data_IF_600163507349
#
_entry.id   IF_600163507349
#
_cell.length_a   1.000
_cell.length_b   1.000
_cell.length_c   1.000
_cell.angle_alpha   90.00
_cell.angle_beta   90.00
_cell.angle_gamma   90.00
#
_symmetry.space_group_name_H-M   'P 1'
#
loop_
_entity.id
_entity.type
_entity.pdbx_description
1 polymer ?
#
# COMPACT_ATOMS: atom_id res chain seq x y z
N UNK A 1 13.53 -18.01 -10.68
CA UNK A 1 13.14 -16.50 -10.38
C UNK A 1 11.89 -16.46 -9.20
N UNK A 2 12.28 -16.20 -7.86
CA UNK A 2 11.38 -15.94 -6.80
C UNK A 2 11.50 -14.47 -6.59
N UNK A 3 10.56 -13.60 -6.23
CA UNK A 3 9.94 -12.51 -5.75
C UNK A 3 9.19 -12.50 -4.58
N UNK A 4 9.87 -11.97 -3.21
CA UNK A 4 8.77 -12.21 -2.19
C UNK A 4 8.41 -10.58 -2.27
N UNK A 5 7.01 -10.51 -2.28
CA UNK A 5 6.14 -9.15 -1.80
C UNK A 5 5.52 -8.68 -0.32
N UNK A 6 5.95 -7.85 0.25
CA UNK A 6 5.21 -7.39 1.16
C UNK A 6 4.29 -6.45 1.53
N UNK A 7 3.13 -6.77 1.88
CA UNK A 7 1.90 -5.31 1.97
C UNK A 7 1.73 -5.62 3.37
N UNK A 8 2.05 -4.35 3.96
CA UNK A 8 1.70 -4.02 5.59
C UNK A 8 1.54 -2.14 5.94
N UNK A 9 1.21 -1.80 4.33
CA UNK A 9 0.31 -0.06 4.71
C UNK A 9 -1.04 -0.09 4.44
N UNK A 10 -1.74 -1.23 4.20
CA UNK A 10 -3.15 -1.25 5.01
C UNK A 10 -3.87 -1.96 6.16
N UNK A 11 -4.95 -2.04 6.32
CA UNK A 11 -5.73 -2.42 7.27
C UNK A 11 -4.93 -4.41 8.17
N UNK A 12 -5.14 -4.76 6.81
CA UNK A 12 -4.57 -6.01 7.03
C UNK A 12 -3.06 -6.47 6.29
N UNK A 13 -2.18 -7.04 7.08
CA UNK A 13 -0.71 -7.21 6.27
C UNK A 13 -0.55 -8.93 5.92
N UNK A 14 0.34 -8.36 4.37
CA UNK A 14 0.39 -9.77 3.34
C UNK A 14 1.64 -10.52 3.14
N UNK A 15 2.11 -10.86 2.72
CA UNK A 15 3.22 -12.03 2.33
C UNK A 15 2.79 -12.38 0.81
N UNK A 16 3.44 -12.78 0.09
CA UNK A 16 3.37 -13.67 -0.96
C UNK A 16 4.51 -13.87 -1.88
N UNK A 17 4.69 -14.80 -2.42
CA UNK A 17 6.03 -15.47 -3.11
C UNK A 17 5.34 -15.28 -4.60
N UNK A 18 6.21 -15.10 -5.97
CA UNK A 18 5.54 -15.10 -6.93
C UNK A 18 6.78 -16.24 -7.17
N UNK A 19 6.97 -16.72 -8.38
CA UNK A 19 7.56 -17.39 -9.34
C UNK A 19 7.98 -17.50 -10.87
N UNK A 20 8.64 -17.68 -11.27
CA UNK A 20 8.87 -17.54 -12.90
C UNK A 20 7.78 -17.87 -13.69
N UNK A 21 7.30 -18.85 -13.14
CA UNK A 21 5.71 -19.29 -14.39
C UNK A 21 4.27 -18.26 -13.83
N UNK A 22 4.61 -17.42 -12.55
CA UNK A 22 3.38 -16.68 -12.12
C UNK A 22 2.73 -16.82 -11.09
N UNK A 23 3.04 -18.46 -11.30
CA UNK A 23 2.37 -18.80 -9.56
C UNK A 23 2.53 -18.27 -8.18
N UNK A 24 1.42 -17.68 -7.97
CA UNK A 24 1.84 -16.89 -6.56
C UNK A 24 1.50 -17.57 -5.19
N UNK A 25 1.45 -17.66 -4.18
CA UNK A 25 1.38 -17.99 -2.97
C UNK A 25 0.91 -17.25 -2.18
N UNK A 26 0.61 -17.04 -1.01
CA UNK A 26 0.05 -15.78 -0.33
C UNK A 26 -0.22 -16.18 1.26
N UNK A 27 0.08 -15.44 2.40
CA UNK A 27 -0.80 -15.77 3.79
C UNK A 27 -1.17 -14.19 3.99
N UNK A 28 -1.79 -14.20 4.49
CA UNK A 28 -2.23 -13.15 5.33
C UNK A 28 -2.40 -12.72 6.41
N UNK A 29 -2.37 -11.48 7.80
CA UNK A 29 -2.52 -11.76 8.70
C UNK A 29 -3.90 -11.82 9.23
N UNK A 30 -4.12 -12.42 10.39
CA UNK A 30 -5.37 -12.72 11.08
C UNK A 30 -6.01 -11.57 11.59
N UNK A 31 -5.60 -10.51 11.57
CA UNK A 31 -5.91 -9.38 12.24
C UNK A 31 -5.14 -7.76 12.18
N UNK A 32 -5.46 -6.70 12.43
CA UNK A 32 -4.71 -5.54 12.14
C UNK A 32 -3.68 -5.12 13.15
N UNK A 33 -3.50 -6.31 14.04
CA UNK A 33 -2.40 -5.58 15.43
C UNK A 33 -1.59 -6.24 15.32
N UNK A 34 -1.67 -7.83 14.35
CA UNK A 34 -0.79 -8.59 14.28
C UNK A 34 0.64 -8.87 13.27
N UNK A 35 0.78 -7.72 12.33
CA UNK A 35 1.65 -7.40 11.59
C UNK A 35 3.24 -7.59 12.18
N UNK A 36 3.67 -7.10 12.67
CA UNK A 36 4.66 -7.18 13.48
C UNK A 36 5.48 -8.56 13.91
N UNK A 37 3.97 -9.74 14.97
CA UNK A 37 3.94 -10.53 15.22
C UNK A 37 4.37 -11.49 13.90
N UNK A 38 3.27 -11.44 13.09
CA UNK A 38 3.02 -12.94 12.10
C UNK A 38 3.63 -12.56 10.99
N UNK A 39 4.71 -11.32 10.37
CA UNK A 39 5.33 -11.02 9.27
C UNK A 39 6.29 -12.22 8.77
N UNK A 40 7.15 -12.28 9.28
CA UNK A 40 8.59 -13.59 9.97
C UNK A 40 7.84 -14.61 9.76
N UNK A 41 7.06 -15.26 10.40
CA UNK A 41 6.44 -16.46 10.90
C UNK A 41 5.86 -16.88 8.62
N UNK A 42 4.90 -15.82 8.58
CA UNK A 42 4.04 -16.16 7.25
C UNK A 42 5.26 -16.29 6.03
N UNK A 43 6.24 -15.78 6.21
CA UNK A 43 8.04 -15.45 5.43
C UNK A 43 8.54 -17.12 5.31
N UNK A 44 8.46 -17.36 6.95
CA UNK A 44 9.32 -18.35 6.91
C UNK A 44 7.87 -20.05 6.14
N UNK A 45 6.72 -19.71 6.54
CA UNK A 45 5.63 -20.72 5.96
C UNK A 45 5.63 -20.82 4.67
N UNK A 46 5.75 -19.45 3.69
CA UNK A 46 5.93 -19.57 2.01
C UNK A 46 7.10 -20.33 1.49
N UNK A 47 8.23 -20.27 2.17
CA UNK A 47 9.46 -21.03 1.94
C UNK A 47 9.47 -22.07 1.91
N UNK A 48 8.72 -22.53 2.85
CA UNK A 48 8.84 -24.22 3.48
C UNK A 48 7.53 -24.76 2.76
N UNK A 49 7.04 -23.84 2.32
CA UNK A 49 5.92 -24.60 1.20
C UNK A 49 5.66 -24.70 0.27
N UNK A 50 7.21 -23.72 -0.53
CA UNK A 50 7.28 -23.97 -2.05
C UNK A 50 8.87 -24.69 -2.04
N UNK A 51 9.59 -25.26 -0.74
CA UNK A 51 10.26 -26.16 -0.47
C UNK A 51 11.73 -25.65 -1.21
N UNK A 52 11.58 -23.85 -0.95
CA UNK A 52 12.71 -23.28 -0.96
C UNK A 52 13.11 -22.58 -0.04
N UNK A 53 14.59 -22.43 -0.12
CA UNK A 53 15.36 -21.46 1.26
C UNK A 53 15.14 -19.85 0.93
N UNK A 54 15.53 -18.71 1.90
CA UNK A 54 15.39 -17.42 1.81
C UNK A 54 16.69 -17.14 0.93
N UNK A 55 17.17 -17.91 0.68
CA UNK A 55 18.54 -17.63 -0.09
C UNK A 55 18.41 -17.73 -1.62
N UNK A 56 17.44 -18.33 -2.22
CA UNK A 56 17.16 -18.63 -3.66
C UNK A 56 15.83 -17.55 -4.13
N UNK A 57 15.35 -16.52 -2.84
CA UNK A 57 14.68 -15.11 -3.36
C UNK A 57 15.76 -14.18 -4.52
N UNK A 58 14.99 -13.71 -5.20
CA UNK A 58 16.05 -13.05 -6.31
C UNK A 58 15.87 -11.42 -6.35
N UNK A 59 14.29 -11.09 -5.31
CA UNK A 59 14.47 -9.81 -4.59
C UNK A 59 13.15 -10.04 -3.80
N UNK A 60 13.26 -8.85 -3.01
CA UNK A 60 12.10 -8.35 -1.79
C UNK A 60 11.64 -6.98 -2.30
N UNK A 61 10.20 -7.11 -2.85
CA UNK A 61 9.34 -6.16 -3.16
C UNK A 61 8.57 -5.64 -2.12
N UNK A 62 8.14 -4.12 -1.62
CA UNK A 62 7.33 -4.32 -0.40
C UNK A 62 6.68 -2.71 -0.77
N UNK A 63 5.52 -2.72 -0.74
CA UNK A 63 4.46 -1.49 -0.14
C UNK A 63 5.32 -0.03 0.58
N UNK A 64 5.88 0.72 -0.08
CA UNK A 64 6.62 1.62 0.34
C UNK A 64 5.20 3.33 1.08
N UNK A 65 4.28 3.00 0.75
CA UNK A 65 2.81 3.95 0.98
C UNK A 65 2.32 4.49 -0.54
N UNK A 66 1.16 5.03 -0.32
CA UNK A 66 0.80 5.84 1.06
C UNK A 66 -0.01 4.84 1.59
N UNK A 67 -0.08 4.83 2.79
CA UNK A 67 -1.29 4.00 3.75
C UNK A 67 -1.06 4.12 5.43
N UNK A 68 -1.21 3.23 5.97
CA UNK A 68 -0.36 3.01 7.53
C UNK A 68 0.62 3.54 8.03
N UNK A 69 0.74 4.60 8.81
CA UNK A 69 2.31 5.01 8.65
C UNK A 69 3.36 3.71 9.97
N UNK A 70 2.58 3.27 10.72
CA UNK A 70 2.87 2.17 11.08
C UNK A 70 3.41 1.00 10.74
N UNK A 71 2.68 0.66 9.77
CA UNK A 71 2.62 -0.49 8.59
C UNK A 71 3.44 -0.30 7.81
N UNK A 72 3.61 0.72 7.28
CA UNK A 72 4.79 1.23 6.36
C UNK A 72 6.37 1.14 6.35
N UNK A 73 6.29 1.15 8.25
CA UNK A 73 7.74 1.25 9.11
C UNK A 73 7.86 -0.32 9.24
N UNK A 74 7.06 -1.29 9.86
CA UNK A 74 7.29 -2.32 9.91
C UNK A 74 7.62 -3.04 8.63
N UNK A 75 7.07 -3.00 7.30
CA UNK A 75 7.33 -3.65 5.98
C UNK A 75 8.51 -3.30 5.63
N UNK A 76 8.76 -2.17 5.34
CA UNK A 76 10.03 -1.34 5.07
C UNK A 76 11.11 -2.08 6.01
N UNK A 77 11.20 -1.80 7.14
CA UNK A 77 12.06 -2.85 7.98
C UNK A 77 12.52 -4.04 7.94
N UNK A 78 11.51 -5.19 7.89
CA UNK A 78 11.52 -6.10 7.43
C UNK A 78 12.13 -6.33 6.06
N UNK A 79 12.07 -5.72 5.34
CA UNK A 79 12.47 -5.62 3.72
C UNK A 79 13.86 -5.48 3.77
N UNK A 80 13.93 -4.25 4.17
CA UNK A 80 15.40 -3.60 4.32
C UNK A 80 16.39 -5.00 5.17
N UNK A 81 15.65 -5.59 6.48
CA UNK A 81 16.54 -5.94 7.15
C UNK A 81 16.73 -7.66 5.99
N UNK A 82 15.84 -7.94 5.32
CA UNK A 82 15.81 -9.61 4.88
C UNK A 82 17.00 -9.25 3.85
N UNK A 83 16.75 -8.25 2.87
CA UNK A 83 17.79 -7.93 2.05
C UNK A 83 18.99 -7.46 1.81
N UNK A 84 19.46 -6.88 3.24
CA UNK A 84 20.84 -6.75 3.73
C UNK A 84 20.98 -8.16 4.21
N UNK A 85 20.57 -8.52 4.53
CA UNK A 85 21.27 -10.09 5.22
C UNK A 85 21.06 -11.56 4.25
N UNK A 86 20.64 -11.01 2.96
CA UNK A 86 20.17 -12.17 2.19
C UNK A 86 20.93 -10.89 0.85
N UNK A 87 21.51 -9.93 0.92
CA UNK A 87 22.54 -9.75 -0.07
C UNK A 87 21.86 -9.60 -1.27
N UNK A 88 20.10 -8.97 -1.32
CA UNK A 88 18.94 -9.13 -2.48
C UNK A 88 19.14 -7.46 -2.34
N UNK A 89 18.44 -7.37 -3.95
CA UNK A 89 18.01 -6.24 -4.31
C UNK A 89 16.21 -5.61 -4.20
N UNK A 90 15.69 -4.78 -3.60
CA UNK A 90 14.55 -4.65 -3.32
C UNK A 90 13.85 -3.78 -4.43
N UNK A 91 11.77 -3.75 -4.69
CA UNK A 91 11.71 -2.92 -5.24
C UNK A 91 10.70 -2.17 -4.26
N UNK A 92 10.80 -1.12 -4.65
CA UNK A 92 9.60 -0.62 -4.16
C UNK A 92 8.60 -0.36 -4.77
N UNK A 93 7.04 -0.89 -4.06
CA UNK A 93 5.77 -0.69 -4.76
C UNK A 93 4.65 0.52 -4.47
N UNK A 94 4.68 1.66 -4.86
CA UNK A 94 3.50 2.44 -4.57
C UNK A 94 2.49 1.81 -4.23
N UNK A 95 1.85 1.98 -2.74
CA UNK A 95 0.16 0.82 -2.48
C UNK A 95 -0.87 1.44 -3.16
N UNK A 96 -0.93 2.38 -4.44
CA UNK A 96 -1.90 2.51 -4.84
C UNK A 96 -1.39 2.19 -6.62
N UNK A 97 -0.40 2.39 -7.11
CA UNK A 97 0.40 1.58 -8.39
C UNK A 97 -0.29 0.07 -8.30
N UNK A 98 -0.30 -0.86 -7.47
CA UNK A 98 -1.01 -2.12 -7.50
C UNK A 98 -2.01 -2.40 -7.76
N UNK A 99 -2.87 -1.37 -8.18
CA UNK A 99 -4.21 -1.81 -8.48
C UNK A 99 -4.31 -1.41 -10.33
N UNK A 100 -3.15 -0.67 -10.49
CA UNK A 100 -3.23 -0.21 -11.83
C UNK A 100 -3.17 -1.29 -13.06
N UNK A 101 -2.38 -2.94 -12.76
CA UNK A 101 -2.80 -3.79 -13.57
C UNK A 101 -4.21 -4.46 -13.39
N UNK A 102 -5.00 -3.99 -12.54
CA UNK A 102 -6.77 -4.29 -12.47
C UNK A 102 -7.08 -3.31 -13.91
N UNK A 103 -6.60 -1.99 -14.43
CA UNK A 103 -7.10 -1.43 -15.36
C UNK A 103 -6.96 -1.97 -16.71
N UNK A 104 -8.12 -2.27 -17.92
CA UNK A 104 -8.02 -3.12 -18.92
C UNK A 104 -8.99 -2.26 -19.82
N UNK A 105 -9.03 -2.45 -20.99
CA UNK A 105 -10.29 -1.79 -22.18
C UNK A 105 -11.35 -1.45 -21.18
N UNK A 106 -11.62 -2.39 -20.51
CA UNK A 106 -13.13 -2.18 -20.17
C UNK A 106 -13.70 -1.83 -18.75
N UNK A 107 -12.27 -1.66 -18.18
CA UNK A 107 -12.47 -1.07 -17.04
C UNK A 107 -11.60 0.08 -16.33
N UNK A 108 -11.87 1.06 -16.08
CA UNK A 108 -10.91 1.81 -15.44
C UNK A 108 -11.13 1.96 -13.94
N UNK A 109 -9.75 1.98 -13.33
CA UNK A 109 -9.45 1.76 -12.01
C UNK A 109 -9.69 3.04 -10.99
N UNK A 110 -10.34 3.25 -10.25
CA UNK A 110 -9.88 4.14 -9.11
C UNK A 110 -9.71 3.93 -7.53
N UNK A 111 -8.28 4.24 -7.21
CA UNK A 111 -8.12 3.49 -5.76
C UNK A 111 -8.45 4.88 -4.85
N UNK A 112 -8.85 4.84 -3.52
CA UNK A 112 -9.21 5.57 -2.63
C UNK A 112 -8.93 5.17 -1.08
N UNK A 113 -7.70 5.60 -0.19
CA UNK A 113 -7.54 5.36 0.94
C UNK A 113 -7.79 6.23 1.74
N UNK A 114 -8.52 5.98 2.95
CA UNK A 114 -9.26 7.52 3.65
C UNK A 114 -7.96 7.98 4.52
N UNK A 115 -7.50 8.67 4.18
CA UNK A 115 -6.81 9.78 4.75
C UNK A 115 -6.93 10.98 5.90
N UNK A 116 -8.39 10.33 6.44
CA UNK A 116 -9.15 10.89 7.23
C UNK A 116 -9.52 12.52 6.99
N UNK A 117 -10.73 13.35 7.59
CA UNK A 117 -11.30 14.74 6.99
C UNK A 117 -11.66 14.89 5.88
N UNK A 118 -12.26 13.80 4.96
CA UNK A 118 -12.70 14.26 3.63
C UNK A 118 -11.51 14.57 2.85
N UNK A 119 -9.89 13.96 3.32
CA UNK A 119 -9.33 13.89 2.78
C UNK A 119 -8.90 12.27 2.21
N UNK A 120 -8.38 12.12 0.92
CA UNK A 120 -7.94 10.46 0.74
C UNK A 120 -7.09 10.45 0.03
N UNK A 121 -5.71 9.61 0.18
CA UNK A 121 -4.90 9.26 -0.92
C UNK A 121 -5.39 8.41 -2.29
N UNK A 122 -5.32 8.97 -3.42
CA UNK A 122 -5.81 8.44 -4.68
C UNK A 122 -5.42 8.38 -5.97
N UNK A 123 -5.92 7.51 -6.89
CA UNK A 123 -5.33 7.52 -7.88
C UNK A 123 -6.71 7.02 -9.02
N UNK A 124 -6.72 7.23 -10.17
CA UNK A 124 -7.40 6.80 -11.55
C UNK A 124 -6.44 6.22 -12.51
N UNK A 125 -6.34 4.70 -12.64
CA UNK A 125 -5.95 4.96 -14.11
C UNK A 125 -6.60 4.34 -14.68
N UNK A 126 -6.71 4.47 -16.27
CA UNK A 126 -7.57 4.03 -17.29
C UNK A 126 -6.87 2.93 -18.00
N UNK A 127 -7.02 3.02 -19.18
CA UNK A 127 -6.64 1.78 -20.55
C UNK A 127 -5.42 1.57 -20.25
N UNK A 128 -4.90 0.42 -20.25
CA UNK A 128 -3.43 -0.27 -19.98
C UNK A 128 -2.50 0.48 -18.75
N UNK A 129 -3.39 1.20 -17.79
CA UNK A 129 -2.77 1.21 -16.55
C UNK A 129 -2.39 2.94 -16.70
N UNK A 130 -2.56 3.69 -17.71
CA UNK A 130 -2.35 5.00 -18.24
C UNK A 130 -2.87 6.14 -16.96
N UNK A 131 -1.94 7.07 -16.18
CA UNK A 131 -2.44 7.78 -14.91
C UNK A 131 -3.89 8.93 -15.55
N UNK A 132 -4.46 8.83 -14.58
CA UNK A 132 -5.41 9.83 -15.64
C UNK A 132 -5.98 10.71 -13.89
N UNK A 133 -5.46 10.39 -13.16
CA UNK A 133 -4.97 11.13 -11.96
C UNK A 133 -4.11 10.49 -11.39
N UNK A 134 -2.66 11.16 -10.93
CA UNK A 134 -2.11 10.80 -10.28
C UNK A 134 -1.69 10.00 -9.04
N UNK A 135 -1.25 9.13 -8.40
CA UNK A 135 -1.05 8.95 -6.94
C UNK A 135 -0.53 10.25 -6.31
N UNK A 136 -2.02 10.51 -5.49
CA UNK A 136 -1.05 11.49 -4.19
C UNK A 136 -2.69 11.92 -3.48
N UNK A 137 -2.10 13.32 -2.34
CA UNK A 137 -3.03 13.87 -1.41
C UNK A 137 -4.38 14.60 -2.11
N UNK A 138 -5.99 14.00 -1.69
CA UNK A 138 -6.54 14.83 -2.32
C UNK A 138 -7.57 14.73 -1.65
N UNK A 139 -8.74 15.91 -1.78
CA UNK A 139 -9.89 15.66 -1.16
C UNK A 139 -10.55 14.70 -2.15
N UNK A 140 -11.44 14.30 -1.40
CA UNK A 140 -12.67 13.21 -2.34
C UNK A 140 -12.88 13.82 -2.91
N UNK A 141 -13.66 15.13 -2.97
CA UNK A 141 -14.79 15.76 -4.08
C UNK A 141 -13.75 15.95 -5.07
N UNK A 142 -12.25 16.08 -5.11
CA UNK A 142 -11.54 16.53 -6.29
C UNK A 142 -11.25 14.77 -7.19
N UNK A 143 -11.09 14.36 -6.22
CA UNK A 143 -10.98 12.88 -7.22
C UNK A 143 -12.26 12.18 -7.62
N UNK A 144 -13.57 12.77 -7.08
CA UNK A 144 -14.72 12.51 -7.42
C UNK A 144 -15.42 12.91 -9.28
N UNK A 145 -14.52 14.46 -8.71
CA UNK A 145 -14.72 15.49 -9.87
C UNK A 145 -13.93 14.82 -11.01
N UNK A 146 -13.07 14.14 -11.24
CA UNK A 146 -12.01 13.61 -12.28
C UNK A 146 -12.79 12.55 -12.62
N UNK A 147 -13.15 11.58 -12.14
CA UNK A 147 -13.83 10.30 -11.83
C UNK A 147 -15.36 10.34 -12.82
N UNK A 148 -16.11 11.56 -12.86
CA UNK A 148 -17.38 12.55 -13.87
C UNK A 148 -17.12 12.41 -15.36
N UNK A 149 -15.40 12.39 -15.44
CA UNK A 149 -15.14 12.56 -17.31
C UNK A 149 -15.28 11.10 -17.64
N UNK A 150 -15.31 10.07 -17.10
CA UNK A 150 -14.87 8.36 -17.17
C UNK A 150 -16.41 7.97 -16.90
N UNK A 151 -16.32 6.75 -17.87
CA UNK A 151 -17.59 5.75 -17.59
C UNK A 151 -16.84 4.82 -16.99
N UNK A 152 -17.45 3.98 -16.72
CA UNK A 152 -16.57 2.21 -16.60
C UNK A 152 -15.99 2.47 -15.63
N UNK A 153 -15.75 3.12 -14.41
CA UNK A 153 -14.54 3.31 -12.94
C UNK A 153 -15.15 1.97 -12.49
N UNK A 154 -14.47 1.27 -12.03
CA UNK A 154 -14.65 0.49 -10.81
C UNK A 154 -13.27 1.16 -9.99
N UNK A 155 -14.17 0.97 -7.73
CA UNK A 155 -13.64 1.22 -7.01
C UNK A 155 -12.98 0.53 -6.42
N UNK A 156 -11.91 1.26 -5.74
CA UNK A 156 -10.87 0.06 -4.79
C UNK A 156 -10.62 0.73 -3.65
N UNK A 157 -9.99 0.34 -2.73
CA UNK A 157 -9.31 0.90 -1.30
C UNK A 157 -10.30 0.93 -0.19
N UNK A 158 -9.79 1.67 0.94
CA UNK A 158 -10.34 1.31 2.23
C UNK A 158 -11.74 2.70 2.54
N UNK A 159 -11.21 3.69 1.05
CA UNK A 159 -12.10 4.80 1.07
C UNK A 159 -13.42 4.72 0.74
N UNK A 160 -13.35 3.22 -0.14
CA UNK A 160 -15.10 2.97 -0.43
C UNK A 160 -16.12 2.28 0.39
N UNK A 161 -15.54 1.66 1.79
CA UNK A 161 -16.13 1.72 2.92
C UNK A 161 -16.09 3.05 3.78
N UNK A 162 -15.11 3.61 3.66
CA UNK A 162 -15.12 4.71 4.48
C UNK A 162 -16.10 6.08 4.39
N UNK A 163 -16.64 5.86 2.78
CA UNK A 163 -17.27 7.06 2.25
C UNK A 163 -18.48 6.72 1.29
N UNK A 164 -18.93 5.82 2.13
CA UNK A 164 -20.13 4.77 0.86
C UNK A 164 -21.26 5.65 0.69
N UNK A 165 -21.71 6.70 1.74
CA UNK A 165 -22.68 7.30 1.52
C UNK A 165 -22.41 8.50 0.16
N UNK A 166 -20.82 8.78 0.19
CA UNK A 166 -20.57 9.52 -1.15
C UNK A 166 -20.34 8.92 -2.37
N UNK A 167 -20.43 7.76 -2.45
CA UNK A 167 -20.04 6.73 -3.37
C UNK A 167 -21.88 5.68 -3.92
N UNK A 168 -22.90 6.10 -3.11
CA UNK A 168 -24.27 5.73 -3.79
C UNK A 168 -24.31 5.67 -5.13
N UNK A 169 -24.40 4.47 -6.13
CA UNK A 169 -24.27 4.16 -7.19
C UNK A 169 -23.11 3.94 -8.27
N UNK A 170 -21.75 3.55 -7.62
CA UNK A 170 -20.53 3.51 -7.78
C UNK A 170 -20.59 2.40 -8.46
N UNK A 171 -19.81 1.75 -8.98
CA UNK A 171 -19.24 0.28 -9.19
C UNK A 171 -18.30 0.45 -7.93
N UNK A 172 -18.72 -0.57 -7.39
CA UNK A 172 -17.31 -0.69 -5.91
C UNK A 172 -17.29 -1.71 -6.70
N UNK A 173 -15.37 -2.28 -5.93
CA UNK A 173 -14.89 -3.95 -6.25
C UNK A 173 -15.95 -4.68 -4.97
N UNK A 174 -15.67 -5.66 -5.33
CA UNK A 174 -16.41 -6.78 -4.18
C UNK A 174 -15.51 -6.54 -3.06
N UNK A 175 -16.19 -7.30 -1.84
CA UNK A 175 -15.16 -6.86 -0.20
C UNK A 175 -14.23 -8.02 -0.41
N UNK A 176 -13.80 -8.70 -0.91
CA UNK A 176 -12.19 -9.20 -0.92
C UNK A 176 -11.59 -8.44 -1.59
N UNK A 177 -12.02 -7.98 -2.66
CA UNK A 177 -11.01 -7.16 -3.80
C UNK A 177 -10.58 -6.20 -3.42
N UNK A 178 -11.12 -5.27 -2.73
CA UNK A 178 -11.02 -4.27 -1.90
C UNK A 178 -10.31 -3.44 -1.67
N UNK A 179 -9.40 -4.37 -0.98
CA UNK A 179 -7.54 -4.22 -0.09
C UNK A 179 -6.72 -4.50 -0.79
N UNK A 180 -5.76 -4.11 -0.84
CA UNK A 180 -4.56 -4.23 -0.86
C UNK A 180 -3.97 -5.55 -0.80
N UNK A 181 -3.04 -6.35 -1.20
CA UNK A 181 -2.51 -7.39 -0.75
C UNK A 181 -1.21 -7.60 -1.78
N UNK A 182 -0.11 -8.69 -0.79
CA UNK A 182 1.04 -8.73 -1.75
C UNK A 182 1.19 -9.62 -2.87
N UNK A 183 -0.20 -9.92 -3.55
CA UNK A 183 0.60 -10.93 -4.58
C UNK A 183 0.06 -9.69 -5.43
N UNK A 184 -0.28 -8.53 -5.37
CA UNK A 184 -0.91 -7.33 -6.41
C UNK A 184 0.83 -6.39 -5.91
N UNK A 185 1.54 -7.16 -5.05
CA UNK A 185 2.45 -6.59 -5.23
C UNK A 185 3.76 -6.86 -5.54
N UNK A 186 3.58 -8.42 -5.74
CA UNK A 186 4.32 -8.94 -6.52
C UNK A 186 4.29 -9.22 -8.41
N UNK A 187 3.12 -8.92 -8.32
CA UNK A 187 2.52 -8.55 -9.66
C UNK A 187 3.62 -7.14 -10.40
N UNK A 188 3.30 -6.40 -9.76
CA UNK A 188 3.85 -4.72 -9.98
C UNK A 188 5.50 -5.20 -9.48
N UNK A 189 5.91 -5.92 -8.66
CA UNK A 189 7.59 -6.27 -8.73
C UNK A 189 7.99 -6.96 -10.31
N UNK A 190 6.86 -7.68 -10.73
CA UNK A 190 7.58 -8.07 -11.75
C UNK A 190 7.81 -7.25 -12.98
N UNK A 191 6.64 -6.57 -12.94
CA UNK A 191 6.84 -5.31 -13.90
C UNK A 191 8.32 -4.25 -13.69
N UNK A 192 8.27 -3.98 -12.91
CA UNK A 192 9.62 -3.02 -12.18
C UNK A 192 10.72 -3.71 -12.24
N UNK A 193 10.91 -5.04 -12.13
CA UNK A 193 12.06 -5.75 -12.61
C UNK A 193 12.48 -5.96 -13.75
N UNK A 194 11.71 -6.12 -14.77
CA UNK A 194 11.64 -5.95 -16.15
C UNK A 194 12.08 -4.64 -16.72
N UNK A 195 11.71 -3.88 -15.70
CA UNK A 195 12.05 -2.24 -16.03
C UNK A 195 13.59 -1.80 -15.17
N UNK A 196 14.23 -3.05 -15.02
CA UNK A 196 15.08 -2.36 -14.40
C UNK A 196 15.22 -1.53 -12.94
N UNK A 197 13.80 -1.46 -12.56
CA UNK A 197 13.74 -0.68 -11.43
C UNK A 197 13.89 -1.23 -9.86
N UNK A 198 15.58 -1.45 -9.84
CA UNK A 198 15.96 -2.18 -8.47
C UNK A 198 16.60 -1.01 -7.46
N UNK A 199 16.52 -1.47 -6.23
CA UNK A 199 16.82 -0.57 -5.35
C UNK A 199 17.89 -1.69 -4.60
N UNK A 200 19.18 -0.71 -3.76
CA UNK A 200 20.10 -1.07 -3.16
C UNK A 200 19.06 -1.00 -1.42
N UNK A 201 18.95 -1.80 -0.62
CA UNK A 201 18.35 -1.48 0.51
C UNK A 201 18.17 -0.55 1.53
N UNK A 202 19.42 -0.09 1.04
CA UNK A 202 19.53 1.80 1.94
C UNK A 202 18.54 2.70 1.17
N UNK A 203 18.34 2.19 0.20
CA UNK A 203 17.78 3.56 -1.13
C UNK A 203 16.31 3.15 -0.96
N UNK A 204 15.59 2.28 -0.27
CA UNK A 204 14.52 1.90 0.25
C UNK A 204 14.07 2.79 0.85
N UNK A 205 13.07 3.76 0.47
CA UNK A 205 12.64 4.90 1.61
C UNK A 205 11.24 4.90 1.76
N UNK A 206 10.20 5.35 2.64
CA UNK A 206 9.16 5.34 2.99
C UNK A 206 8.50 6.67 2.16
N UNK A 207 7.29 6.48 1.49
CA UNK A 207 6.48 7.40 0.37
C UNK A 207 5.32 7.61 1.18
N UNK A 208 5.68 8.77 2.12
CA UNK A 208 4.71 9.53 3.24
C UNK A 208 4.12 10.62 2.16
N UNK A 209 2.37 10.19 1.88
CA UNK A 209 2.40 11.39 1.02
C UNK A 209 1.50 12.49 2.09
N UNK A 210 1.64 12.43 3.79
CA UNK A 210 1.28 13.17 4.10
C UNK A 210 2.25 13.30 5.47
N UNK A 211 3.01 14.44 6.24
CA UNK A 211 3.28 14.43 7.48
C UNK A 211 2.78 14.46 8.57
N UNK A 212 3.45 13.38 9.13
CA UNK A 212 2.71 12.78 10.80
C UNK A 212 2.26 13.54 11.50
N UNK A 213 1.32 13.30 11.88
CA UNK A 213 0.09 14.20 12.85
C UNK A 213 1.14 14.83 13.50
N UNK A 214 2.00 14.77 14.33
CA UNK A 214 2.64 15.65 15.40
C UNK A 214 3.47 16.68 14.65
N UNK A 215 3.97 16.54 13.42
CA UNK A 215 4.14 17.10 12.41
C UNK A 215 3.46 18.28 11.87
N UNK A 216 2.27 18.59 11.42
CA UNK A 216 0.85 18.60 10.93
C UNK A 216 0.48 19.42 12.02
N UNK A 217 0.07 19.02 13.05
CA UNK A 217 -0.21 19.93 14.43
C UNK A 217 1.10 20.79 14.71
N UNK A 218 1.92 20.67 14.56
CA UNK A 218 3.02 21.91 14.81
C UNK A 218 2.97 22.38 13.67
N UNK A 219 2.92 22.79 12.38
CA UNK A 219 2.96 23.23 11.26
C UNK A 219 1.45 24.16 11.71
N UNK A 220 -0.05 23.64 11.54
CA UNK A 220 -0.65 24.21 12.05
C UNK A 220 -1.40 25.22 13.71
N UNK A 221 0.06 25.00 14.04
CA UNK A 221 -0.17 25.78 15.52
C UNK A 221 -0.90 25.05 16.34
N UNK A 222 -1.63 23.69 16.14
CA UNK A 222 -2.41 22.89 17.00
C UNK A 222 -1.85 22.72 18.35
N UNK A 223 -0.65 22.19 17.71
CA UNK A 223 0.11 21.24 19.53
C UNK A 223 0.33 22.81 20.16
N UNK A 224 0.70 23.50 20.16
CA UNK A 224 0.99 24.82 21.27
C UNK A 224 -0.85 24.94 21.89
N UNK A 225 -1.93 24.91 21.27
CA UNK A 225 -3.06 25.27 21.69
C UNK A 225 -2.98 24.07 22.27
N UNK A 226 -2.90 22.58 21.82
CA UNK A 226 -3.12 21.67 22.99
C UNK A 226 -2.67 21.56 24.22
N UNK A 227 -1.43 21.57 24.20
CA UNK A 227 -0.46 21.74 25.27
C UNK A 227 -0.67 23.13 26.44
N UNK A 228 -1.42 23.74 26.01
CA UNK A 228 -1.74 24.93 26.68
C UNK A 228 -3.34 24.73 27.40
N UNK A 229 -3.96 23.94 26.67
CA UNK A 229 -5.12 23.38 27.38
C UNK A 229 -4.90 21.85 28.36
N UNK A 230 -4.16 21.58 27.69
CA UNK A 230 -3.23 20.15 29.20
C UNK A 230 -2.96 20.77 30.58
N UNK A 231 -1.98 21.79 30.04
CA UNK A 231 -1.24 22.66 31.21
C UNK A 231 -1.84 23.01 32.37
N UNK A 232 -3.50 23.63 31.30
CA UNK A 232 -4.52 24.40 32.18
C UNK A 232 -5.44 23.29 33.01
N UNK A 233 -5.99 22.24 32.64
CA UNK A 233 -6.38 20.67 33.35
C UNK A 233 -5.60 20.24 34.68
N UNK A 234 -4.49 20.63 34.53
CA UNK A 234 -3.09 20.40 35.56
C UNK A 234 -2.96 21.38 36.83
N UNK A 235 -3.46 22.53 36.20
CA UNK A 235 -3.44 23.72 37.35
C UNK A 235 -4.85 23.74 38.43
N UNK A 236 -5.55 22.74 37.40
CA UNK A 236 -7.14 23.00 38.31
C UNK A 236 -7.03 21.18 38.82
#
# INVERSE_FOLDING_TARGET
>A
MFILGIETTGRVGSVAIIDESGKIVNRVTTDSMSHLRELVPMIKELVDELGISLKELDAIAVSVGPGSFTGIRIGLATARTLAQTLDKKCISVNSLEIFREKADDENKVAVIYNARRGQVYGAIYGNEGNELLAPGPYMLDEVLAVSKAYDDIKWYGDGVVAYADRLVGMNIAEPEEIYQSADMVCRCACQKLKRGEILDFAQLEPEYMRLPEAEQKLKDGRLAEEMARKMERYKN
#
